data_IF_033958314371
#
_entry.id   IF_033958314371
#
_cell.length_a   1.000
_cell.length_b   1.000
_cell.length_c   1.000
_cell.angle_alpha   90.00
_cell.angle_beta   90.00
_cell.angle_gamma   90.00
#
_symmetry.space_group_name_H-M   'P 1'
#
loop_
_entity.id
_entity.type
_entity.pdbx_description
1 polymer ?
#
# COMPACT_ATOMS: atom_id res chain seq x y z
N UNK A 1 -9.30 13.53 -39.46
CA UNK A 1 -9.61 12.76 -38.45
C UNK A 1 -8.83 12.83 -37.25
N UNK A 2 -9.72 13.68 -36.38
CA UNK A 2 -9.02 13.71 -34.95
C UNK A 2 -8.95 12.20 -34.16
N UNK A 3 -7.16 12.03 -34.13
CA UNK A 3 -7.06 11.15 -33.23
C UNK A 3 -7.15 11.47 -32.18
N UNK A 4 -8.33 11.11 -31.42
CA UNK A 4 -8.70 10.81 -29.97
C UNK A 4 -7.64 9.88 -29.79
N UNK A 5 -6.64 10.32 -28.77
CA UNK A 5 -6.14 9.23 -28.13
C UNK A 5 -6.95 9.06 -26.95
N UNK A 6 -7.72 7.86 -27.23
CA UNK A 6 -8.31 7.30 -25.65
C UNK A 6 -6.85 6.99 -25.36
N UNK A 7 -6.90 7.39 -23.94
CA UNK A 7 -5.88 7.11 -22.97
C UNK A 7 -6.62 6.24 -22.65
N UNK A 8 -5.64 4.57 -23.42
CA UNK A 8 -6.22 3.05 -22.80
C UNK A 8 -6.09 2.88 -21.71
N UNK A 9 -6.85 3.03 -20.32
CA UNK A 9 -6.51 2.21 -19.17
C UNK A 9 -5.71 1.39 -19.24
N UNK A 10 -4.26 1.28 -19.20
CA UNK A 10 -2.98 1.02 -19.71
C UNK A 10 -3.34 -0.30 -18.57
N UNK A 11 -3.56 -1.49 -19.82
CA UNK A 11 -4.08 -2.66 -19.47
C UNK A 11 -3.61 -3.46 -18.14
N UNK A 12 -2.79 -3.24 -17.54
CA UNK A 12 -2.17 -3.55 -16.26
C UNK A 12 -2.81 -2.99 -15.05
N UNK A 13 -3.65 -2.12 -14.90
CA UNK A 13 -3.94 -0.87 -13.90
C UNK A 13 -5.43 -1.67 -13.44
N UNK A 14 -5.77 -3.39 -13.59
CA UNK A 14 -6.28 -3.83 -12.72
C UNK A 14 -6.14 -5.47 -12.37
N UNK A 15 -4.84 -5.44 -12.61
CA UNK A 15 -4.14 -6.84 -12.83
C UNK A 15 -3.11 -7.07 -11.45
N UNK A 16 -3.03 -5.65 -10.58
CA UNK A 16 -2.46 -5.91 -9.62
C UNK A 16 -2.79 -6.68 -8.36
N UNK A 17 -1.26 -7.54 -8.12
CA UNK A 17 -1.84 -8.66 -6.91
C UNK A 17 -1.32 -7.78 -5.45
N UNK A 18 -2.51 -7.99 -4.36
CA UNK A 18 -1.81 -7.11 -3.58
C UNK A 18 -1.01 -8.45 -2.72
N UNK A 19 -1.18 -9.26 -2.67
CA UNK A 19 -0.77 -10.98 -2.04
C UNK A 19 0.65 -10.86 -2.21
N UNK A 20 0.93 -10.60 -3.47
CA UNK A 20 2.66 -9.93 -3.98
C UNK A 20 3.34 -8.99 -3.38
N UNK A 21 2.73 -8.39 -2.87
CA UNK A 21 3.39 -7.10 -2.03
C UNK A 21 2.71 -7.25 -0.42
N UNK A 22 2.43 -7.96 0.17
CA UNK A 22 1.87 -8.63 1.62
C UNK A 22 3.26 -8.09 2.46
N UNK A 23 3.10 -7.90 3.89
CA UNK A 23 4.35 -8.00 4.48
C UNK A 23 4.56 -9.48 4.85
N UNK A 24 5.85 -9.76 4.36
CA UNK A 24 6.24 -11.00 4.21
C UNK A 24 6.88 -11.71 6.01
N UNK A 25 6.71 -10.56 7.12
CA UNK A 25 6.89 -10.90 8.30
C UNK A 25 5.86 -9.91 9.14
N UNK A 26 5.27 -9.91 10.26
CA UNK A 26 4.52 -9.17 10.50
C UNK A 26 4.88 -9.02 12.68
N UNK A 27 5.02 -8.30 13.16
CA UNK A 27 4.76 -8.57 14.75
C UNK A 27 3.95 -9.28 15.06
N UNK A 28 4.22 -9.49 16.31
CA UNK A 28 3.72 -10.07 17.24
C UNK A 28 2.28 -9.35 16.98
N UNK A 29 0.91 -10.12 17.46
CA UNK A 29 -0.67 -8.76 17.37
C UNK A 29 -0.64 -7.96 16.47
N UNK A 30 0.29 -7.83 15.46
CA UNK A 30 -0.40 -7.06 14.08
C UNK A 30 -0.78 -8.28 13.00
N UNK A 31 -2.10 -7.73 12.64
CA UNK A 31 -2.91 -8.02 11.46
C UNK A 31 -2.32 -7.35 10.22
N UNK A 32 -2.32 -7.93 9.12
CA UNK A 32 -2.54 -7.03 8.03
C UNK A 32 -3.83 -7.19 7.25
N UNK A 33 -4.53 -6.50 6.95
CA UNK A 33 -5.59 -6.45 6.48
C UNK A 33 -6.18 -5.28 4.73
N UNK A 34 -6.71 -5.75 4.11
CA UNK A 34 -6.95 -4.95 2.88
C UNK A 34 -8.28 -4.99 2.59
N UNK A 35 -8.79 -3.57 2.16
CA UNK A 35 -9.91 -3.38 1.27
C UNK A 35 -9.82 -2.46 0.03
N UNK A 36 -10.63 -2.99 -0.85
CA UNK A 36 -10.91 -2.57 -1.92
C UNK A 36 -11.27 -0.91 -2.18
N UNK A 37 -10.68 -0.01 -2.74
CA UNK A 37 -11.59 1.39 -2.87
C UNK A 37 -12.55 1.69 -4.31
N UNK A 38 -12.86 2.50 -4.28
CA UNK A 38 -13.03 2.97 -5.61
C UNK A 38 -12.02 2.89 -6.68
N UNK A 39 -12.33 2.73 -7.73
CA UNK A 39 -11.07 3.17 -8.78
C UNK A 39 -10.60 4.51 -9.51
N UNK A 40 -9.16 4.64 -9.44
CA UNK A 40 -9.19 6.30 -9.93
C UNK A 40 -8.61 6.10 -10.99
N UNK A 41 -9.24 6.99 -12.30
CA UNK A 41 -9.27 7.22 -13.44
C UNK A 41 -9.34 5.93 -14.13
N UNK A 42 -10.18 4.95 -13.55
CA UNK A 42 -10.27 3.15 -13.86
C UNK A 42 -9.23 2.26 -13.55
N UNK A 43 -8.38 2.60 -12.66
CA UNK A 43 -7.28 1.90 -12.24
C UNK A 43 -7.62 1.59 -10.69
N UNK A 44 -7.57 -0.18 -10.56
CA UNK A 44 -7.34 -0.33 -9.24
C UNK A 44 -7.03 0.56 -8.06
N UNK A 45 -7.73 0.43 -6.56
CA UNK A 45 -7.42 1.22 -5.73
C UNK A 45 -7.36 0.11 -4.51
N UNK A 46 -6.50 0.23 -3.81
CA UNK A 46 -6.78 -0.52 -2.46
C UNK A 46 -6.14 0.19 -1.26
N UNK A 47 -6.91 -0.18 -0.11
CA UNK A 47 -6.69 0.80 1.31
C UNK A 47 -6.08 -0.70 1.91
N UNK A 48 -4.95 -0.85 2.20
CA UNK A 48 -4.03 -1.31 3.08
C UNK A 48 -3.53 -0.85 4.41
N UNK A 49 -3.50 -1.67 5.55
CA UNK A 49 -3.90 -1.60 7.19
C UNK A 49 -3.52 -2.66 7.76
N UNK A 50 -2.59 -1.94 8.71
CA UNK A 50 -1.81 -2.58 9.73
C UNK A 50 -1.85 -2.47 10.96
N UNK A 51 -2.78 -3.36 11.79
CA UNK A 51 -3.30 -3.00 13.04
C UNK A 51 -2.51 -3.91 14.34
N UNK A 52 -2.63 -3.04 15.11
CA UNK A 52 -1.62 -3.82 16.54
C UNK A 52 -3.13 -4.40 17.19
N UNK A 53 -3.05 -5.46 17.39
CA UNK A 53 -3.45 -5.99 18.66
C UNK A 53 -2.90 -6.14 19.94
N UNK A 54 -4.24 -6.01 21.36
CA UNK A 54 -3.75 -6.19 22.19
C UNK A 54 -3.96 -4.49 22.87
N UNK A 55 -3.13 -4.27 24.03
CA UNK A 55 -3.31 -3.38 25.25
C UNK A 55 -1.95 -2.31 25.42
N UNK A 56 -0.88 -3.08 24.55
CA UNK A 56 0.42 -2.30 24.67
C UNK A 56 0.36 -0.51 23.37
N UNK A 57 0.49 0.56 24.15
CA UNK A 57 0.80 1.72 23.22
C UNK A 57 2.09 1.76 23.17
N UNK A 58 2.66 1.91 21.35
CA UNK A 58 3.50 2.20 20.40
C UNK A 58 3.27 3.54 20.37
N UNK A 59 4.74 4.01 19.63
CA UNK A 59 4.78 4.94 18.69
C UNK A 59 3.73 4.92 17.95
N UNK A 60 3.19 5.98 16.90
CA UNK A 60 2.72 5.78 15.48
C UNK A 60 3.64 5.06 14.79
N UNK A 61 2.29 4.00 14.08
CA UNK A 61 3.08 3.22 13.19
C UNK A 61 3.19 3.32 11.98
N UNK A 62 4.60 2.76 11.18
CA UNK A 62 5.27 2.98 10.44
C UNK A 62 4.82 1.87 9.45
N UNK A 63 4.34 2.43 7.77
CA UNK A 63 4.29 1.77 6.52
C UNK A 63 5.01 2.20 5.69
N UNK A 64 5.93 1.09 5.18
CA UNK A 64 7.03 1.18 4.20
C UNK A 64 6.82 0.52 2.97
N UNK A 65 7.08 0.93 1.51
CA UNK A 65 6.82 0.23 0.75
C UNK A 65 8.73 0.29 -0.06
N UNK A 66 8.93 -1.26 -0.40
CA UNK A 66 10.34 -1.09 -0.82
C UNK A 66 10.44 -1.71 -3.01
N UNK A 67 10.98 -0.40 -3.45
CA UNK A 67 10.98 -0.66 -4.91
C UNK A 67 12.72 -1.05 -5.08
N UNK A 68 12.28 -0.80 -6.18
CA UNK A 68 14.36 -1.03 -7.19
C UNK A 68 14.76 0.44 -6.59
N UNK A 69 14.69 1.32 -6.09
CA UNK A 69 14.73 2.44 -5.20
C UNK A 69 15.75 2.26 -4.54
N UNK A 70 14.71 1.86 -3.56
CA UNK A 70 15.42 1.56 -1.30
C UNK A 70 13.67 0.91 -1.41
N UNK A 71 14.10 1.62 -0.17
CA UNK A 71 12.44 1.58 0.73
C UNK A 71 11.99 3.25 1.18
N UNK A 72 10.65 3.90 1.19
CA UNK A 72 10.32 4.75 0.81
C UNK A 72 9.20 4.37 2.18
N UNK A 73 8.71 5.75 2.74
CA UNK A 73 7.34 5.69 3.77
C UNK A 73 6.47 5.77 2.72
N UNK A 74 5.03 5.22 2.90
CA UNK A 74 3.91 5.10 2.39
C UNK A 74 3.02 5.72 3.07
N UNK A 75 2.77 5.81 4.45
CA UNK A 75 1.80 5.76 5.54
C UNK A 75 0.97 7.51 5.10
N UNK A 76 -0.51 6.87 4.66
CA UNK A 76 -1.25 7.87 4.32
C UNK A 76 -2.01 8.73 6.45
N UNK A 77 -1.94 7.28 6.83
CA UNK A 77 -2.65 7.12 8.30
C UNK A 77 -1.70 6.55 9.15
N UNK A 78 -1.38 7.10 10.70
CA UNK A 78 -0.77 6.73 11.42
C UNK A 78 -1.37 6.91 13.23
N UNK A 79 -1.31 6.04 13.61
CA UNK A 79 -1.75 5.89 15.01
C UNK A 79 -1.01 5.05 16.04
N UNK A 80 -0.67 4.93 17.33
CA UNK A 80 -0.37 4.40 17.95
C UNK A 80 -0.96 2.47 17.93
N UNK A 81 -1.77 1.99 17.05
CA UNK A 81 -2.12 1.03 16.80
C UNK A 81 -2.38 0.92 15.97
N UNK A 82 -2.70 1.87 14.91
CA UNK A 82 -2.97 0.98 13.40
C UNK A 82 -1.58 2.39 12.33
N UNK A 83 -1.41 1.93 11.25
CA UNK A 83 -1.19 2.58 10.28
C UNK A 83 -1.65 1.99 8.92
N UNK A 84 -1.91 3.16 8.11
CA UNK A 84 -2.38 2.57 6.71
C UNK A 84 -1.96 3.34 5.35
N UNK A 85 -1.95 2.78 4.14
CA UNK A 85 -1.84 3.28 2.99
C UNK A 85 -2.61 3.39 1.64
N UNK A 86 -2.95 3.96 0.95
CA UNK A 86 -3.98 3.93 0.27
C UNK A 86 -3.01 4.13 -1.69
N UNK A 87 -2.79 2.54 -2.22
CA UNK A 87 -2.68 2.28 -2.83
C UNK A 87 -2.96 2.29 -4.61
N UNK A 88 -2.29 3.07 -5.73
CA UNK A 88 -3.09 2.77 -6.68
C UNK A 88 -2.41 1.69 -7.92
N UNK A 89 -3.04 0.83 -8.56
CA UNK A 89 -2.36 0.48 -9.68
C UNK A 89 -2.15 0.76 -10.39
N UNK A 90 -0.95 0.70 -11.07
CA UNK A 90 -0.48 1.30 -12.18
C UNK A 90 -0.53 0.58 -13.53
N UNK A 91 -0.53 0.97 -14.67
CA UNK A 91 -0.32 0.42 -16.18
C UNK A 91 0.71 -0.60 -16.15
N UNK A 92 1.03 -0.60 -15.16
CA UNK A 92 2.57 -1.93 -15.16
C UNK A 92 2.23 -2.87 -14.48
N UNK A 93 1.01 -3.27 -13.41
CA UNK A 93 0.34 -3.97 -13.32
C UNK A 93 0.75 -4.27 -11.87
N UNK A 94 1.84 -3.01 -11.45
CA UNK A 94 2.35 -2.80 -9.67
C UNK A 94 1.45 -1.58 -9.14
N UNK A 95 1.42 -1.81 -7.96
CA UNK A 95 1.04 -0.94 -6.50
C UNK A 95 2.03 0.08 -6.59
N UNK A 96 1.56 1.18 -6.60
CA UNK A 96 2.59 2.61 -6.21
C UNK A 96 1.33 3.68 -5.37
N UNK A 97 2.64 4.47 -4.79
CA UNK A 97 1.91 5.60 -4.07
C UNK A 97 2.79 6.97 -4.07
N UNK A 98 2.31 8.20 -4.09
CA UNK A 98 2.95 9.40 -3.93
C UNK A 98 4.34 9.35 -4.13
N UNK A 99 4.57 8.95 -5.47
CA UNK A 99 5.77 8.98 -6.09
C UNK A 99 6.97 7.48 -6.54
N UNK A 100 6.55 6.42 -5.04
CA UNK A 100 6.93 5.21 -4.78
C UNK A 100 5.77 4.38 -6.20
N UNK A 101 7.22 4.10 -7.17
CA UNK A 101 6.26 3.35 -7.80
C UNK A 101 7.02 1.90 -8.33
N UNK A 102 5.83 0.76 -9.07
CA UNK A 102 6.90 -0.64 -8.78
C UNK A 102 7.23 -1.70 -7.72
N UNK A 103 6.28 -1.02 -6.53
CA UNK A 103 6.47 -1.43 -5.27
C UNK A 103 6.22 -3.17 -5.37
N UNK A 104 6.85 -3.48 -4.40
CA UNK A 104 7.35 -5.07 -4.33
C UNK A 104 7.20 -5.60 -3.09
N UNK A 105 7.45 -5.02 -2.27
CA UNK A 105 6.75 -5.32 -0.44
C UNK A 105 6.42 -3.97 -0.05
N UNK A 106 5.63 -4.42 0.89
CA UNK A 106 4.85 -3.65 1.87
C UNK A 106 5.21 -4.39 3.39
N UNK A 107 6.43 -2.98 4.56
CA UNK A 107 6.19 -3.35 5.55
C UNK A 107 5.62 -2.61 6.37
N UNK A 108 5.37 -3.16 7.88
CA UNK A 108 4.57 -2.01 8.94
C UNK A 108 5.46 -2.45 10.22
N UNK A 109 5.64 -1.17 10.79
CA UNK A 109 6.26 -1.44 12.08
C UNK A 109 5.48 -0.54 13.10
N UNK A 110 5.52 -0.99 14.52
CA UNK A 110 4.91 -0.47 16.02
C UNK A 110 6.13 -0.53 16.78
N UNK A 111 7.04 0.95 16.78
CA UNK A 111 8.29 0.94 18.13
C UNK A 111 8.12 0.84 19.19
N UNK A 112 8.49 1.48 20.01
CA UNK A 112 8.28 1.72 21.20
C UNK A 112 7.61 1.45 22.31
N UNK A 113 6.58 0.18 22.05
CA UNK A 113 5.57 -0.07 22.39
C UNK A 113 5.42 -0.50 24.40
N UNK A 114 4.60 -0.24 24.88
CA UNK A 114 4.62 -0.31 26.50
C UNK A 114 3.49 -0.46 27.15
#
# INVERSE_FOLDING_TARGET
MITEATTEVGAGCGMCDIDAIAPKTLQENVVFSTQPRDPVDGCQQIYTRCARQGSQICDPGTMTATNADGTNDVADDSTQTVVASTLICGDDGLYSHNGVTRITQLTCMFTCCI
#
